data_IF_356529736398
#
_entry.id   IF_356529736398
#
_cell.length_a   1.000
_cell.length_b   1.000
_cell.length_c   1.000
_cell.angle_alpha   90.00
_cell.angle_beta   90.00
_cell.angle_gamma   90.00
#
_symmetry.space_group_name_H-M   'P 1'
#
loop_
_entity.id
_entity.type
_entity.pdbx_description
1 polymer ?
#
# COMPACT_ATOMS: atom_id res chain seq x y z
N UNK A 1 8.27 5.91 -41.81
CA UNK A 1 7.94 4.67 -40.63
C UNK A 1 7.67 5.45 -39.19
N UNK A 2 6.40 4.55 -39.36
CA UNK A 2 5.78 4.66 -37.71
C UNK A 2 5.18 3.35 -37.03
N UNK A 3 5.28 3.85 -35.55
CA UNK A 3 4.55 2.74 -34.56
C UNK A 3 5.19 1.54 -34.10
N UNK A 4 6.33 1.65 -33.27
CA UNK A 4 6.91 0.78 -32.53
C UNK A 4 6.87 1.81 -30.77
N UNK A 5 5.43 2.39 -30.47
CA UNK A 5 5.55 2.67 -29.40
C UNK A 5 4.31 2.41 -27.93
N UNK A 6 3.43 1.86 -28.53
CA UNK A 6 1.96 1.02 -28.02
C UNK A 6 2.53 -0.01 -27.45
N UNK A 7 2.99 -0.56 -27.44
CA UNK A 7 3.40 -2.70 -26.84
C UNK A 7 4.09 -1.74 -25.16
N UNK A 8 5.47 -1.32 -25.34
CA UNK A 8 6.13 -0.99 -24.38
C UNK A 8 5.43 0.04 -23.04
N UNK A 9 4.54 0.73 -23.55
CA UNK A 9 3.91 1.58 -22.69
C UNK A 9 2.72 0.83 -21.88
N UNK A 10 2.25 -0.27 -22.24
CA UNK A 10 1.04 -0.93 -21.52
C UNK A 10 1.93 -2.47 -20.78
N UNK A 11 2.69 -2.11 -21.19
CA UNK A 11 3.85 -3.13 -20.18
C UNK A 11 3.90 -2.32 -18.63
N UNK A 12 4.66 -1.21 -18.85
CA UNK A 12 4.72 -0.47 -17.84
C UNK A 12 3.57 -0.03 -16.96
N UNK A 13 2.64 0.10 -16.95
CA UNK A 13 1.16 0.21 -16.16
C UNK A 13 1.16 -0.66 -15.43
N UNK A 14 1.46 -1.90 -15.32
CA UNK A 14 1.41 -3.02 -14.73
C UNK A 14 2.16 -3.35 -13.71
N UNK A 15 2.30 -2.84 -13.26
CA UNK A 15 3.85 -2.73 -11.97
C UNK A 15 2.78 -2.31 -10.60
N UNK A 16 2.19 -3.27 -10.53
CA UNK A 16 1.27 -3.52 -8.83
C UNK A 16 0.05 -2.34 -9.06
N UNK A 17 -0.42 -2.68 -9.77
CA UNK A 17 -1.93 -2.58 -9.93
C UNK A 17 -2.77 -3.19 -8.54
N UNK A 18 -2.44 -2.95 -7.14
CA UNK A 18 -2.95 -3.61 -6.12
C UNK A 18 -4.44 -4.29 -6.24
N UNK A 19 -5.09 -2.96 -7.28
CA UNK A 19 -6.42 -3.06 -6.84
C UNK A 19 -7.07 -4.34 -8.53
N UNK A 20 -6.44 -4.01 -9.39
CA UNK A 20 -6.37 -5.61 -10.39
C UNK A 20 -6.08 -6.48 -9.65
N UNK A 21 -4.81 -7.20 -8.68
CA UNK A 21 -4.66 -7.82 -8.28
C UNK A 21 -5.60 -8.63 -7.29
N UNK A 22 -6.37 -7.51 -6.35
CA UNK A 22 -7.21 -7.99 -5.20
C UNK A 22 -8.43 -8.33 -5.93
N UNK A 23 -8.97 -7.87 -7.21
CA UNK A 23 -9.68 -8.05 -7.74
C UNK A 23 -9.99 -9.12 -8.37
N UNK A 24 -8.84 -9.86 -9.20
CA UNK A 24 -8.63 -11.11 -10.40
C UNK A 24 -8.31 -12.27 -8.36
N UNK A 25 -7.90 -11.79 -7.90
CA UNK A 25 -7.71 -12.86 -6.90
C UNK A 25 -8.46 -12.92 -6.27
N UNK A 26 -9.58 -11.89 -5.85
CA UNK A 26 -10.93 -12.19 -5.12
C UNK A 26 -12.34 -13.41 -6.55
N UNK A 27 -12.03 -12.96 -7.31
CA UNK A 27 -13.43 -13.05 -8.55
C UNK A 27 -12.64 -14.68 -8.79
N UNK A 28 -10.88 -15.16 -8.35
CA UNK A 28 -10.83 -16.34 -8.35
C UNK A 28 -11.04 -17.23 -7.58
N UNK A 29 -11.47 -16.99 -6.78
CA UNK A 29 -11.40 -17.19 -5.07
C UNK A 29 -13.13 -17.78 -4.97
N UNK A 30 -13.88 -16.82 -5.56
CA UNK A 30 -15.33 -16.89 -5.33
C UNK A 30 -16.00 -17.36 -6.50
N UNK A 31 -15.72 -17.70 -7.69
CA UNK A 31 -15.52 -18.42 -8.75
C UNK A 31 -17.06 -17.80 -9.42
N UNK A 32 -17.68 -18.45 -10.40
CA UNK A 32 -17.95 -17.51 -11.31
C UNK A 32 -19.84 -17.01 -10.89
N UNK A 33 -20.06 -18.10 -10.14
CA UNK A 33 -21.55 -17.74 -9.23
C UNK A 33 -21.61 -16.63 -8.36
N UNK A 34 -21.02 -16.24 -7.74
CA UNK A 34 -20.76 -14.75 -6.67
C UNK A 34 -19.56 -13.95 -7.30
N UNK A 35 -18.84 -13.95 -8.76
CA UNK A 35 -17.90 -13.13 -9.29
C UNK A 35 -18.46 -11.84 -9.11
N UNK A 36 -17.57 -10.56 -8.87
CA UNK A 36 -18.05 -9.13 -8.75
C UNK A 36 -17.49 -8.78 -10.25
N UNK A 37 -17.61 -7.28 -10.84
CA UNK A 37 -17.40 -6.85 -11.91
C UNK A 37 -16.25 -6.21 -11.70
N UNK A 38 -15.01 -5.40 -12.46
CA UNK A 38 -14.45 -4.46 -11.47
C UNK A 38 -15.13 -2.91 -11.38
N UNK A 39 -16.44 -2.91 -11.96
CA UNK A 39 -16.76 -1.34 -11.33
C UNK A 39 -17.54 -1.46 -10.24
N UNK A 40 -17.94 -2.76 -10.04
CA UNK A 40 -18.08 -3.08 -8.57
C UNK A 40 -17.31 -2.99 -7.24
N UNK A 41 -16.07 -3.33 -8.00
CA UNK A 41 -14.90 -3.78 -6.94
C UNK A 41 -14.54 -2.03 -6.77
N UNK A 42 -13.97 -1.32 -7.80
CA UNK A 42 -13.81 -0.03 -7.68
C UNK A 42 -14.59 0.68 -6.81
N UNK A 43 -15.66 0.55 -6.90
CA UNK A 43 -16.98 1.55 -5.93
C UNK A 43 -17.47 1.35 -4.82
N UNK A 44 -16.96 0.21 -4.57
CA UNK A 44 -17.89 -0.66 -3.47
C UNK A 44 -16.78 -1.50 -2.52
N UNK A 45 -15.77 -2.41 -3.07
CA UNK A 45 -15.08 -3.29 -2.51
C UNK A 45 -13.56 -2.88 -2.48
N UNK A 46 -12.92 -1.82 -3.00
CA UNK A 46 -11.75 -1.73 -2.66
C UNK A 46 -11.08 -0.70 -1.56
N UNK A 47 -10.04 -1.24 -1.37
CA UNK A 47 -9.61 -0.86 0.17
C UNK A 47 -10.02 -1.74 1.41
N UNK A 48 -11.20 -2.64 0.80
CA UNK A 48 -11.69 -3.32 2.82
C UNK A 48 -10.96 -4.36 2.28
N UNK A 49 -11.16 -4.67 3.89
CA UNK A 49 -10.53 -5.90 3.93
C UNK A 49 -11.12 -7.39 3.55
N UNK A 50 -10.45 -7.93 3.82
CA UNK A 50 -11.38 -9.38 3.10
C UNK A 50 -12.68 -9.42 3.99
N UNK A 51 -12.56 -9.47 4.46
CA UNK A 51 -13.89 -10.12 5.86
C UNK A 51 -14.83 -9.29 5.22
N UNK A 52 -14.77 -7.71 5.72
CA UNK A 52 -15.80 -7.28 4.93
C UNK A 52 -16.33 -6.99 4.04
N UNK A 53 -15.38 -7.31 2.84
CA UNK A 53 -16.17 -8.04 1.11
C UNK A 53 -16.92 -9.13 1.16
N UNK A 54 -16.30 -9.75 2.12
CA UNK A 54 -17.29 -11.16 2.25
C UNK A 54 -18.47 -11.21 2.69
N UNK A 55 -18.60 -10.68 3.61
CA UNK A 55 -19.55 -10.33 4.61
C UNK A 55 -20.89 -9.55 3.83
N UNK A 56 -20.28 -8.08 3.05
CA UNK A 56 -21.12 -7.54 2.05
C UNK A 56 -21.75 -8.48 0.55
N UNK A 57 -21.07 -9.33 0.47
CA UNK A 57 -21.18 -10.74 -0.54
C UNK A 57 -22.51 -11.54 -0.60
N UNK A 58 -22.65 -11.74 1.39
CA UNK A 58 -23.41 -12.36 1.90
C UNK A 58 -24.54 -11.81 1.93
N UNK A 59 -24.79 -10.48 2.20
CA UNK A 59 -25.90 -9.69 2.14
C UNK A 59 -26.25 -9.18 0.60
N UNK A 60 -25.47 -8.81 -0.53
CA UNK A 60 -25.75 -8.48 -1.75
C UNK A 60 -26.12 -9.51 -2.88
N UNK A 61 -25.44 -10.89 -2.31
CA UNK A 61 -25.44 -12.28 -4.00
C UNK A 61 -25.82 -13.03 -2.98
N UNK A 62 -25.82 -12.93 -1.42
CA UNK A 62 -26.38 -14.66 -0.93
C UNK A 62 -25.28 -15.07 -0.89
N UNK A 63 -23.91 -14.88 -0.62
CA UNK A 63 -22.35 -15.51 -0.62
C UNK A 63 -23.02 -16.42 0.86
N UNK A 64 -22.30 -18.15 0.84
CA UNK A 64 -22.93 -19.33 2.30
C UNK A 64 -21.42 -18.13 2.99
N UNK A 65 -22.20 -17.90 4.67
CA UNK A 65 -20.66 -17.48 5.70
C UNK A 65 -20.21 -18.44 5.72
N UNK A 66 -20.44 -19.82 6.05
CA UNK A 66 -19.57 -21.32 5.91
C UNK A 66 -18.50 -21.35 4.89
N UNK A 67 -18.48 -20.54 3.90
CA UNK A 67 -17.61 -20.67 2.85
C UNK A 67 -16.59 -19.18 3.02
N UNK A 68 -16.94 -18.52 4.08
CA UNK A 68 -15.58 -16.92 4.28
C UNK A 68 -14.17 -17.32 4.57
N UNK A 69 -14.17 -18.70 4.69
CA UNK A 69 -13.01 -19.12 5.61
C UNK A 69 -12.04 -19.70 4.05
N UNK A 70 -13.01 -20.46 3.29
CA UNK A 70 -12.42 -20.96 2.51
C UNK A 70 -11.94 -19.52 1.48
N UNK A 71 -13.14 -19.49 0.99
CA UNK A 71 -12.58 -18.09 -0.14
C UNK A 71 -11.68 -17.45 0.14
N UNK A 72 -11.85 -16.79 1.67
CA UNK A 72 -10.32 -16.21 1.91
C UNK A 72 -9.33 -16.36 2.24
N UNK A 73 -9.12 -17.93 1.99
CA UNK A 73 -7.45 -18.77 2.11
C UNK A 73 -7.27 -18.73 1.03
N UNK A 74 -7.98 -18.98 -0.11
CA UNK A 74 -7.98 -19.08 -1.86
C UNK A 74 -7.45 -17.54 -2.43
N UNK A 75 -8.07 -16.96 -1.65
CA UNK A 75 -8.02 -15.49 -2.45
C UNK A 75 -6.70 -14.96 -1.92
N UNK A 76 -5.92 -15.59 -1.00
CA UNK A 76 -5.05 -15.60 -0.38
C UNK A 76 -3.61 -15.93 -0.82
N UNK A 77 -3.93 -17.07 -1.31
CA UNK A 77 -2.87 -17.83 -2.30
C UNK A 77 -2.92 -17.35 -3.94
N UNK A 78 -4.07 -16.71 -4.31
CA UNK A 78 -4.59 -16.34 -5.73
C UNK A 78 -3.42 -14.96 -5.48
N UNK A 79 -3.60 -14.07 -4.30
CA UNK A 79 -2.72 -13.05 -4.35
C UNK A 79 -1.35 -13.48 -4.62
N UNK A 80 -0.96 -13.88 -3.73
CA UNK A 80 0.30 -14.20 -3.53
C UNK A 80 1.02 -14.72 -4.75
N UNK A 81 0.37 -15.52 -5.76
CA UNK A 81 0.44 -16.33 -6.90
C UNK A 81 0.74 -15.26 -8.17
N UNK A 82 -0.54 -14.13 -8.13
CA UNK A 82 -0.72 -12.92 -8.91
C UNK A 82 0.78 -12.40 -8.80
N UNK A 83 1.11 -11.79 -7.52
CA UNK A 83 2.06 -11.04 -7.48
C UNK A 83 3.17 -11.19 -8.02
N UNK A 84 3.25 -13.04 -7.63
CA UNK A 84 4.94 -13.41 -8.45
C UNK A 84 5.03 -13.61 -9.67
N UNK A 85 3.79 -13.92 -10.17
CA UNK A 85 3.28 -13.48 -12.30
C UNK A 85 3.42 -12.29 -12.51
N UNK A 86 3.04 -11.21 -11.85
CA UNK A 86 3.16 -10.09 -12.27
C UNK A 86 4.01 -8.87 -12.15
N UNK A 87 4.63 -8.79 -10.84
CA UNK A 87 5.82 -7.77 -10.34
C UNK A 87 6.28 -7.89 -10.54
N UNK A 88 7.88 -7.10 -10.57
CA UNK A 88 8.98 -7.32 -11.07
C UNK A 88 9.84 -6.07 -10.73
N UNK A 89 11.35 -6.37 -10.14
CA UNK A 89 12.20 -5.04 -9.40
C UNK A 89 11.52 -3.87 -10.00
N UNK A 90 11.48 -2.63 -9.83
CA UNK A 90 11.60 -1.38 -10.59
C UNK A 90 12.99 -0.71 -10.00
N UNK A 91 13.75 -0.65 -10.59
CA UNK A 91 15.36 -0.47 -10.43
C UNK A 91 15.26 1.46 -9.96
N UNK A 92 14.28 2.64 -10.36
CA UNK A 92 14.38 3.88 -10.08
C UNK A 92 13.51 3.81 -8.49
N UNK A 93 12.77 2.71 -7.96
CA UNK A 93 12.30 2.60 -7.17
C UNK A 93 12.97 2.09 -5.79
N UNK A 94 13.72 0.69 -6.03
CA UNK A 94 14.98 0.46 -5.58
C UNK A 94 15.83 1.52 -5.17
N UNK A 95 16.67 2.19 -6.25
CA UNK A 95 17.39 3.34 -6.20
C UNK A 95 16.74 4.78 -5.34
N UNK A 96 15.55 4.53 -4.97
CA UNK A 96 14.92 5.56 -4.30
C UNK A 96 15.12 5.06 -2.81
N UNK A 97 14.52 4.00 -2.62
CA UNK A 97 14.44 2.99 -1.13
C UNK A 97 15.89 3.29 -0.35
N UNK A 98 16.86 2.93 -1.69
CA UNK A 98 18.59 2.55 -1.01
C UNK A 98 19.15 4.64 -0.74
N UNK A 99 18.79 5.25 -1.48
CA UNK A 99 19.13 6.73 -1.11
C UNK A 99 18.14 7.68 -0.17
N UNK A 100 17.19 7.45 0.07
CA UNK A 100 16.36 7.41 1.56
C UNK A 100 17.04 7.07 2.48
N UNK A 101 17.41 5.46 2.58
CA UNK A 101 18.17 5.04 3.50
C UNK A 101 19.39 5.28 4.20
N UNK A 102 20.26 5.75 2.66
CA UNK A 102 21.79 6.29 2.69
C UNK A 102 21.86 7.68 3.60
N UNK A 103 20.58 8.83 3.42
CA UNK A 103 20.46 9.55 3.96
C UNK A 103 19.66 9.59 5.52
N UNK A 104 19.91 8.80 6.21
CA UNK A 104 19.67 8.24 7.45
C UNK A 104 18.06 7.91 8.13
N UNK A 105 17.16 7.87 6.81
CA UNK A 105 15.53 8.02 7.16
C UNK A 105 15.01 6.16 7.50
N UNK A 106 13.92 6.36 8.61
CA UNK A 106 13.61 5.07 8.58
C UNK A 106 12.49 4.99 7.11
N UNK A 107 12.55 4.21 6.98
CA UNK A 107 11.64 2.87 6.19
C UNK A 107 10.79 2.46 6.49
N UNK A 108 9.41 2.78 6.48
CA UNK A 108 8.09 1.72 6.67
C UNK A 108 7.51 1.49 5.63
N UNK A 109 7.10 0.29 5.54
CA UNK A 109 5.71 0.07 4.77
C UNK A 109 4.37 -0.57 5.59
N UNK A 110 3.16 0.65 5.35
CA UNK A 110 1.79 0.17 5.54
C UNK A 110 1.15 -0.57 5.31
N UNK A 111 0.38 -1.21 5.76
CA UNK A 111 -0.68 -1.90 4.62
C UNK A 111 -1.83 -2.41 4.87
N UNK A 112 -3.16 -2.27 4.80
CA UNK A 112 -4.62 -3.02 4.91
C UNK A 112 -4.35 -4.36 4.57
N UNK A 113 -3.12 -4.56 3.51
CA UNK A 113 -3.26 -6.42 2.92
C UNK A 113 -2.79 -7.65 4.37
N UNK A 114 -2.58 -8.61 4.12
CA UNK A 114 -2.15 -9.79 5.49
C UNK A 114 -1.00 -9.38 5.61
N UNK A 115 -0.04 -10.17 5.86
CA UNK A 115 1.44 -10.09 6.39
C UNK A 115 2.20 -10.70 5.08
N UNK A 116 2.06 -11.69 4.82
CA UNK A 116 2.53 -12.64 3.69
C UNK A 116 2.28 -11.79 2.12
N UNK A 117 1.37 -11.01 2.21
CA UNK A 117 0.91 -10.54 0.73
C UNK A 117 1.70 -9.20 0.53
N UNK A 118 1.75 -8.27 2.10
CA UNK A 118 3.06 -7.31 2.20
C UNK A 118 4.33 -7.67 2.18
N UNK A 119 4.87 -8.89 2.54
CA UNK A 119 6.19 -9.33 2.53
C UNK A 119 6.43 -9.79 1.06
N UNK A 120 5.27 -10.43 0.52
CA UNK A 120 5.89 -10.99 -0.61
C UNK A 120 5.63 -9.83 -1.77
N UNK A 121 5.10 -9.13 -1.54
CA UNK A 121 4.99 -7.34 -2.54
C UNK A 121 6.50 -6.96 -2.48
N UNK A 122 6.95 -6.48 -1.21
CA UNK A 122 8.16 -5.70 -1.07
C UNK A 122 9.57 -7.28 -1.22
N UNK A 123 9.48 -8.10 -0.94
CA UNK A 123 10.48 -9.45 -1.88
C UNK A 123 10.16 -8.71 -3.79
N UNK A 124 9.23 -9.03 -4.20
CA UNK A 124 8.94 -8.71 -5.47
C UNK A 124 9.49 -7.77 -6.39
N UNK A 125 9.24 -6.39 -5.56
CA UNK A 125 9.63 -5.41 -5.91
C UNK A 125 11.13 -5.01 -5.48
N UNK A 126 11.70 -6.03 -5.38
CA UNK A 126 13.34 -6.23 -4.61
C UNK A 126 13.78 -4.96 -3.62
N UNK A 127 12.64 -4.49 -2.68
CA UNK A 127 12.98 -3.34 -1.98
C UNK A 127 12.80 -3.37 -0.47
N UNK A 128 12.99 -4.99 -0.07
CA UNK A 128 12.39 -5.43 1.36
C UNK A 128 13.64 -5.47 2.02
N UNK A 129 14.75 -5.19 1.97
CA UNK A 129 16.01 -5.06 2.92
C UNK A 129 16.29 -3.67 3.32
N UNK A 130 15.41 -2.79 2.22
CA UNK A 130 15.36 -1.34 2.58
C UNK A 130 14.86 -0.99 3.42
N UNK A 131 13.94 -1.60 4.07
CA UNK A 131 12.42 -1.51 4.89
C UNK A 131 13.28 -2.05 6.40
N UNK A 132 12.47 -1.00 7.27
CA UNK A 132 13.33 -1.33 8.72
C UNK A 132 12.16 -2.43 9.21
N UNK A 133 10.48 -2.34 8.92
CA UNK A 133 9.84 -3.67 9.18
C UNK A 133 8.48 -2.48 8.36
N UNK A 134 7.69 -3.48 8.52
CA UNK A 134 6.15 -2.88 7.78
C UNK A 134 5.28 -3.73 9.36
N UNK A 135 4.16 -3.09 8.94
CA UNK A 135 2.73 -3.21 9.59
C UNK A 135 1.68 -3.50 8.38
N UNK A 136 1.00 -4.92 8.79
CA UNK A 136 -0.29 -5.47 8.18
C UNK A 136 -1.70 -5.44 9.03
N UNK A 137 -2.60 -5.68 8.43
CA UNK A 137 -3.82 -5.37 8.77
C UNK A 137 -4.03 -6.93 9.97
N UNK A 138 -2.82 -7.48 10.22
CA UNK A 138 -3.04 -8.73 11.31
C UNK A 138 -2.41 -8.01 12.91
N UNK A 139 -1.53 -6.59 12.51
CA UNK A 139 -1.08 -6.18 13.74
C UNK A 139 -1.42 -4.97 14.17
N UNK A 140 -2.59 -4.82 13.83
CA UNK A 140 -3.89 -3.78 14.07
C UNK A 140 -4.75 -4.07 15.17
N UNK A 141 -5.77 -3.76 15.70
CA UNK A 141 -7.00 -3.95 15.85
C UNK A 141 -7.90 -3.20 14.79
N UNK A 142 -7.80 -1.98 14.57
CA UNK A 142 -8.69 -1.03 13.38
C UNK A 142 -7.73 -0.55 12.09
N UNK A 143 -7.82 -1.40 10.99
CA UNK A 143 -7.05 -1.00 9.87
C UNK A 143 -7.65 -0.08 9.33
N UNK A 144 -6.68 0.45 8.64
CA UNK A 144 -6.90 2.14 7.82
C UNK A 144 -8.91 1.92 7.41
N UNK A 145 -9.51 2.58 7.35
CA UNK A 145 -9.17 4.38 7.61
C UNK A 145 -8.81 4.84 9.24
N UNK A 146 -9.00 3.91 10.05
CA UNK A 146 -8.52 4.19 11.56
C UNK A 146 -6.94 4.79 11.52
N UNK A 147 -6.80 5.45 11.94
CA UNK A 147 -5.80 5.93 12.31
C UNK A 147 -4.34 5.21 13.00
N UNK A 148 -5.10 3.56 13.84
CA UNK A 148 -4.09 2.88 14.43
C UNK A 148 -2.41 2.10 13.73
N UNK A 149 -2.77 2.32 12.44
CA UNK A 149 -1.65 1.66 11.57
C UNK A 149 -0.13 2.05 11.90
N UNK A 150 -0.68 3.46 11.59
CA UNK A 150 0.08 4.59 11.18
C UNK A 150 0.89 5.28 12.93
N UNK A 151 -0.23 5.49 13.62
CA UNK A 151 0.02 5.34 14.92
C UNK A 151 1.32 4.45 15.49
N UNK A 152 0.71 3.00 14.94
CA UNK A 152 2.19 1.87 15.13
C UNK A 152 3.14 1.75 14.82
N UNK A 153 3.13 2.29 13.55
CA UNK A 153 4.51 2.84 12.59
C UNK A 153 4.91 3.58 13.15
N UNK A 154 4.48 4.55 13.80
CA UNK A 154 5.75 5.99 14.53
C UNK A 154 5.90 5.25 15.78
N UNK A 155 5.31 4.71 16.75
CA UNK A 155 5.25 4.55 17.78
C UNK A 155 6.68 3.32 17.62
N UNK A 156 6.33 2.16 17.05
CA UNK A 156 7.99 1.49 16.74
C UNK A 156 9.19 2.35 16.15
N UNK A 157 8.85 3.31 15.18
CA UNK A 157 9.90 4.00 15.39
C UNK A 157 10.23 5.38 15.47
N UNK A 158 9.93 5.13 17.17
CA UNK A 158 10.45 6.30 18.17
C UNK A 158 10.18 7.64 17.38
N UNK A 159 8.97 7.70 16.74
CA UNK A 159 8.83 8.89 15.95
C UNK A 159 7.67 9.76 16.20
N UNK A 160 7.37 10.95 16.18
CA UNK A 160 6.29 11.85 16.22
C UNK A 160 5.83 11.88 15.10
N UNK A 161 4.68 12.03 15.07
CA UNK A 161 3.66 12.91 13.70
C UNK A 161 4.56 13.79 12.84
N UNK A 162 4.77 14.83 13.72
CA UNK A 162 5.16 15.95 12.86
C UNK A 162 6.53 15.64 12.34
N UNK A 163 7.45 14.37 12.74
CA UNK A 163 8.74 14.02 12.07
C UNK A 163 8.28 12.91 11.02
N UNK A 164 6.95 12.58 10.58
CA UNK A 164 6.46 11.86 9.28
C UNK A 164 6.02 12.04 8.72
N UNK A 165 6.47 11.42 7.32
CA UNK A 165 5.92 11.80 6.02
C UNK A 165 5.25 10.22 5.88
N UNK A 166 4.27 10.33 4.96
CA UNK A 166 3.10 9.35 4.51
C UNK A 166 3.21 9.90 3.68
N UNK A 167 3.34 8.67 2.84
CA UNK A 167 2.92 8.31 1.64
C UNK A 167 1.49 7.18 0.63
N UNK A 168 0.76 8.14 0.20
CA UNK A 168 -0.32 6.95 0.09
C UNK A 168 -1.33 7.65 -1.26
N UNK A 169 -1.93 6.43 -1.54
CA UNK A 169 -2.68 6.49 -2.93
C UNK A 169 -4.06 6.54 -2.56
N UNK A 170 -4.37 5.91 -1.25
CA UNK A 170 -6.33 5.52 -1.26
C UNK A 170 -6.73 6.54 -0.50
N UNK A 171 -8.40 6.50 -0.54
CA UNK A 171 -8.58 7.51 0.42
C UNK A 171 -8.89 6.99 1.58
N UNK A 172 -8.81 5.92 1.75
CA UNK A 172 -9.01 5.43 3.29
C UNK A 172 -7.52 5.47 3.99
N UNK A 173 -6.65 5.68 3.06
CA UNK A 173 -5.30 5.43 3.98
C UNK A 173 -4.95 7.05 4.25
N UNK A 174 -5.58 8.02 3.21
CA UNK A 174 -5.41 9.56 3.35
C UNK A 174 -6.61 10.05 4.56
N UNK A 175 -7.21 9.33 4.67
CA UNK A 175 -8.34 9.69 5.75
C UNK A 175 -7.35 9.08 7.01
N UNK A 176 -6.86 8.11 6.98
CA UNK A 176 -6.14 7.57 8.35
C UNK A 176 -4.81 8.89 8.66
N UNK A 177 -4.19 8.96 7.69
CA UNK A 177 -2.78 10.12 7.62
C UNK A 177 -3.19 11.34 8.59
N UNK A 178 -4.62 11.43 8.07
CA UNK A 178 -4.81 13.26 8.58
C UNK A 178 -5.21 12.90 10.24
N UNK A 179 -6.07 11.55 10.47
CA UNK A 179 -6.71 11.58 11.76
C UNK A 179 -5.02 11.24 12.60
N UNK A 180 -3.87 10.72 11.88
CA UNK A 180 -2.85 10.22 12.92
C UNK A 180 -2.42 11.58 13.06
N UNK A 181 -2.05 12.38 12.13
CA UNK A 181 -1.74 13.89 12.09
C UNK A 181 -0.44 13.85 11.77
N UNK A 182 0.13 13.01 11.06
CA UNK A 182 1.14 13.02 10.31
C UNK A 182 1.20 13.80 8.66
N UNK A 183 2.56 14.11 8.19
CA UNK A 183 2.20 14.53 6.78
C UNK A 183 1.77 14.11 5.77
N UNK A 184 1.39 14.42 4.77
CA UNK A 184 0.56 13.44 3.63
C UNK A 184 1.37 14.04 2.49
N UNK A 185 2.31 12.83 2.12
CA UNK A 185 2.09 13.15 0.70
C UNK A 185 1.19 12.34 -0.58
N UNK A 186 0.32 13.03 -0.78
CA UNK A 186 -0.74 11.97 -2.03
C UNK A 186 -0.25 12.09 -3.41
N UNK A 187 -0.28 10.83 -3.57
CA UNK A 187 -0.37 10.44 -4.91
C UNK A 187 -1.54 9.15 -5.82
N UNK A 188 -1.43 9.43 -7.03
CA UNK A 188 -2.40 9.29 -7.34
C UNK A 188 -2.11 7.34 -7.51
N UNK A 189 -0.80 7.26 -7.62
CA UNK A 189 -0.50 5.73 -7.45
C UNK A 189 0.94 5.42 -7.54
N UNK A 190 1.76 3.89 -7.46
CA UNK A 190 3.25 3.78 -7.09
C UNK A 190 3.88 4.55 -8.43
N UNK A 191 3.58 5.01 -8.93
CA UNK A 191 4.01 5.33 -10.74
C UNK A 191 4.23 7.16 -10.53
N UNK A 192 3.34 7.64 -9.63
CA UNK A 192 3.85 8.82 -8.94
C UNK A 192 4.72 9.52 -7.70
N UNK A 193 5.13 8.10 -7.41
CA UNK A 193 6.53 8.21 -6.17
C UNK A 193 7.42 7.73 -6.87
N UNK A 194 8.48 9.28 -6.97
CA UNK A 194 9.52 9.48 -7.21
C UNK A 194 10.71 9.99 -6.17
N UNK A 195 12.16 10.10 -6.19
CA UNK A 195 12.39 10.68 -5.22
C UNK A 195 12.33 11.91 -5.34
N UNK A 196 12.52 12.92 -6.21
CA UNK A 196 12.59 13.96 -6.00
C UNK A 196 11.04 15.26 -5.18
N UNK A 197 10.28 14.39 -6.25
CA UNK A 197 8.62 14.49 -5.13
C UNK A 197 8.42 13.84 -3.66
N UNK A 198 9.65 13.07 -2.98
CA UNK A 198 9.48 12.98 -1.48
C UNK A 198 10.59 13.73 -1.24
N UNK A 199 11.73 13.82 -1.58
CA UNK A 199 12.59 15.28 -0.98
C UNK A 199 12.02 16.41 -0.95
N UNK A 200 11.08 16.66 -1.92
CA UNK A 200 10.78 18.33 -1.86
C UNK A 200 9.52 18.35 -0.81
N UNK A 201 8.41 17.15 -0.74
CA UNK A 201 7.36 17.41 0.31
C UNK A 201 8.56 16.92 1.46
N UNK A 202 9.41 16.86 1.95
CA UNK A 202 10.69 16.61 2.90
C UNK A 202 10.50 18.27 3.49
N UNK A 203 11.55 18.75 2.67
CA UNK A 203 12.01 20.04 2.41
C UNK A 203 10.75 21.07 2.74
N UNK A 204 9.40 20.98 1.96
CA UNK A 204 8.31 21.90 2.02
C UNK A 204 7.95 22.06 3.38
N UNK A 205 7.70 20.44 4.02
CA UNK A 205 7.30 20.72 5.67
C UNK A 205 8.15 21.02 6.40
N UNK A 206 9.77 20.89 6.10
CA UNK A 206 10.66 21.17 7.00
C UNK A 206 10.81 22.96 6.83
N UNK A 207 10.19 23.50 5.89
CA UNK A 207 10.11 25.14 5.91
C UNK A 207 9.07 25.85 6.54
N UNK A 208 8.11 25.08 7.04
CA UNK A 208 6.91 25.78 7.61
C UNK A 208 6.97 25.76 9.17
N UNK A 209 7.32 27.35 9.42
CA UNK A 209 7.47 27.68 11.02
C UNK A 209 7.33 27.10 12.27
N UNK A 210 6.10 26.28 12.35
CA UNK A 210 5.72 25.53 13.51
C UNK A 210 5.66 24.01 13.24
N UNK A 211 6.75 23.43 12.51
CA UNK A 211 6.29 22.69 12.42
C UNK A 211 8.40 21.84 12.01
N UNK A 212 8.99 22.50 12.43
CA UNK A 212 10.56 22.62 12.11
C UNK A 212 10.70 21.01 12.29
N UNK A 213 10.70 19.88 11.90
CA UNK A 213 11.51 18.58 11.85
C UNK A 213 12.95 19.14 11.81
N UNK A 214 13.85 18.69 13.19
CA UNK A 214 15.29 19.50 12.91
C UNK A 214 16.16 18.52 12.57
N UNK A 215 16.94 19.12 11.47
CA UNK A 215 17.73 18.46 10.77
C UNK A 215 19.02 17.42 11.20
N UNK A 216 18.69 17.59 13.06
CA UNK A 216 19.64 16.47 13.51
C UNK A 216 19.02 15.67 14.27
N UNK A 217 17.63 15.65 14.15
CA UNK A 217 17.18 14.09 14.65
C UNK A 217 17.65 13.38 13.83
N UNK A 218 18.13 11.92 14.48
CA UNK A 218 18.17 10.81 13.49
C UNK A 218 17.06 10.28 12.62
N UNK A 219 15.94 10.49 12.73
CA UNK A 219 14.65 9.54 12.45
C UNK A 219 13.49 10.66 11.73
N UNK A 220 14.13 10.84 10.58
CA UNK A 220 13.12 11.13 9.49
C UNK A 220 11.97 10.24 9.18
N UNK A 221 10.72 9.65 9.69
CA UNK A 221 10.65 8.53 9.08
C UNK A 221 9.42 8.39 7.48
N UNK A 222 10.02 7.73 6.52
CA UNK A 222 9.13 8.09 5.43
C UNK A 222 8.09 6.19 5.54
N UNK A 223 6.96 6.63 5.63
CA UNK A 223 6.00 5.30 5.64
C UNK A 223 5.35 5.16 4.30
N UNK A 224 5.59 4.19 3.73
CA UNK A 224 4.64 4.37 2.25
C UNK A 224 3.95 2.94 1.95
#
# INVERSE_FOLDING_TARGET
TPHQSSAASDVYKRQIDSKQTHYEALNRALGSEYAITIEEHLSTYDGLPTRSKLNMLSERKGLPTDRHAEIARAKQKHTVDILKETVTPRADFVDMCREIKDRGFTLVCASNAVRDTVKMSLLQLGIIEYFDFWISNQDVAKPKPHFEMYFECMLKADAKPSETLIIEDSHLGRQAVLDAGAHLLAVADTQDISLGRVLDAIEEYNEQPKQRIPWRSKTMNVLI
#
